data_IF_524916022338
#
_entry.id   IF_524916022338
#
_cell.length_a   1.000
_cell.length_b   1.000
_cell.length_c   1.000
_cell.angle_alpha   90.00
_cell.angle_beta   90.00
_cell.angle_gamma   90.00
#
_symmetry.space_group_name_H-M   'P 1'
#
loop_
_entity.id
_entity.type
_entity.pdbx_description
1 polymer ?
#
# COMPACT_ATOMS: atom_id res chain seq x y z
N UNK A 1 11.16 20.09 18.84
CA UNK A 1 12.58 19.94 17.91
C UNK A 1 11.75 19.61 16.64
N UNK A 2 11.82 21.02 15.40
CA UNK A 2 11.68 20.92 14.40
C UNK A 2 12.77 20.70 13.43
N UNK A 3 13.21 19.68 13.12
CA UNK A 3 14.86 19.88 12.31
C UNK A 3 14.90 20.51 10.84
N UNK A 4 13.54 20.44 10.66
CA UNK A 4 13.21 20.97 9.27
C UNK A 4 12.22 22.23 9.07
N UNK A 5 11.84 22.88 8.57
CA UNK A 5 11.14 23.85 7.79
C UNK A 5 10.28 23.07 7.08
N UNK A 6 9.19 23.28 7.33
CA UNK A 6 7.96 22.93 5.99
C UNK A 6 8.01 22.68 4.90
N UNK A 7 8.49 24.18 4.45
CA UNK A 7 8.55 24.55 3.25
C UNK A 7 9.75 23.92 2.38
N UNK A 8 10.74 23.11 3.24
CA UNK A 8 12.03 22.84 2.39
C UNK A 8 11.23 21.20 2.16
N UNK A 9 10.85 20.49 3.01
CA UNK A 9 10.51 19.23 3.51
C UNK A 9 9.26 18.88 2.35
N UNK A 10 8.35 20.17 2.06
CA UNK A 10 7.19 20.22 0.61
C UNK A 10 7.92 19.89 -0.62
N UNK A 11 8.80 20.93 -1.05
CA UNK A 11 9.67 20.77 -2.69
C UNK A 11 10.80 19.71 -2.42
N UNK A 12 10.99 18.99 -1.52
CA UNK A 12 11.94 17.58 -1.76
C UNK A 12 10.36 16.56 -1.77
N UNK A 13 9.23 16.70 -1.45
CA UNK A 13 8.17 15.76 -1.72
C UNK A 13 7.60 16.30 -3.13
N UNK A 14 7.32 17.66 -3.02
CA UNK A 14 6.75 18.26 -4.70
C UNK A 14 7.48 17.59 -6.32
N UNK A 15 9.49 17.15 -5.70
CA UNK A 15 9.92 16.96 -6.94
C UNK A 15 10.28 15.40 -7.14
N UNK A 16 9.42 14.51 -6.13
CA UNK A 16 9.42 13.05 -5.68
C UNK A 16 7.80 12.68 -6.69
N UNK A 17 7.57 12.20 -7.72
CA UNK A 17 6.48 11.54 -8.17
C UNK A 17 5.38 11.18 -7.12
N UNK A 18 5.81 10.34 -6.65
CA UNK A 18 4.36 9.53 -5.74
C UNK A 18 4.35 10.59 -4.99
N UNK A 19 4.98 11.14 -4.23
CA UNK A 19 4.49 12.35 -3.16
C UNK A 19 3.95 13.12 -3.49
N UNK A 20 4.12 14.00 -5.15
CA UNK A 20 3.38 15.09 -5.79
C UNK A 20 1.67 14.16 -5.68
N UNK A 21 1.44 13.43 -5.40
CA UNK A 21 0.15 12.87 -5.94
C UNK A 21 -0.88 13.02 -4.89
N UNK A 22 -0.07 12.85 -3.80
CA UNK A 22 -0.85 13.79 -2.08
C UNK A 22 -0.73 14.71 -2.02
N UNK A 23 0.37 15.96 -2.28
CA UNK A 23 0.58 16.63 -1.66
C UNK A 23 -0.58 18.06 -2.32
N UNK A 24 -0.79 19.04 -1.55
CA UNK A 24 -1.78 19.99 -1.60
C UNK A 24 -1.15 20.81 -3.12
N UNK A 25 -2.15 21.20 -4.68
CA UNK A 25 -1.26 21.93 -5.36
C UNK A 25 -1.03 23.42 -4.66
N UNK A 26 -1.29 23.89 -3.48
CA UNK A 26 -1.20 25.46 -3.01
C UNK A 26 -0.61 25.17 -1.58
N UNK A 27 0.45 26.17 -1.73
CA UNK A 27 1.70 26.25 -0.50
C UNK A 27 0.94 27.28 0.53
N UNK A 28 0.26 27.57 -0.24
CA UNK A 28 -0.49 28.69 1.25
C UNK A 28 -1.06 28.01 2.23
N UNK A 29 -1.83 27.01 1.89
CA UNK A 29 -2.29 25.97 3.40
C UNK A 29 -1.18 25.32 4.33
N UNK A 30 -0.03 25.82 4.20
CA UNK A 30 0.97 25.23 4.79
C UNK A 30 1.73 26.09 5.44
N UNK A 31 0.78 27.40 5.54
CA UNK A 31 1.96 28.30 6.12
C UNK A 31 1.61 28.04 8.03
N UNK A 32 2.86 27.59 9.01
CA UNK A 32 2.67 27.36 10.07
C UNK A 32 2.69 25.95 9.94
N UNK A 33 2.60 25.10 9.25
CA UNK A 33 1.81 23.70 9.62
C UNK A 33 3.01 22.64 9.03
N UNK A 34 2.98 21.67 9.94
CA UNK A 34 3.99 20.24 10.16
C UNK A 34 3.69 19.33 8.72
N UNK A 35 4.42 19.36 7.70
CA UNK A 35 3.64 18.02 6.60
C UNK A 35 4.40 16.73 7.31
N UNK A 36 3.33 15.87 7.96
CA UNK A 36 3.48 14.62 8.05
C UNK A 36 2.93 13.62 7.08
N UNK A 37 4.21 12.47 6.87
CA UNK A 37 4.03 11.28 5.56
C UNK A 37 4.27 10.45 6.14
N UNK A 38 2.61 9.47 6.48
CA UNK A 38 2.52 8.24 6.73
C UNK A 38 1.79 7.13 6.09
N UNK A 39 2.69 6.28 6.45
CA UNK A 39 1.75 4.98 5.64
C UNK A 39 0.96 3.72 6.52
N UNK A 40 0.10 2.94 5.80
CA UNK A 40 0.23 1.66 6.60
C UNK A 40 0.27 0.91 5.86
N UNK A 41 0.84 -0.72 5.81
CA UNK A 41 1.54 -1.49 5.31
C UNK A 41 0.58 -3.05 5.68
N UNK A 42 0.77 -3.76 4.41
CA UNK A 42 -0.19 -5.07 4.86
C UNK A 42 0.45 -6.36 4.58
N UNK A 43 0.55 -7.77 5.53
CA UNK A 43 0.77 -8.60 4.56
C UNK A 43 0.94 -8.44 2.95
N UNK A 44 1.53 -8.48 2.36
CA UNK A 44 1.63 -8.30 1.11
C UNK A 44 0.56 -9.44 0.13
N UNK A 45 0.52 -10.96 0.91
CA UNK A 45 -0.03 -11.78 0.47
C UNK A 45 -1.47 -11.42 0.74
N UNK A 46 -1.73 -10.91 2.10
CA UNK A 46 -2.96 -10.90 2.30
C UNK A 46 -3.18 -9.73 1.48
N UNK A 47 -2.84 -8.75 1.38
CA UNK A 47 -3.22 -7.69 0.86
C UNK A 47 -3.50 -7.99 -0.81
N UNK A 48 -3.21 -9.06 -1.45
CA UNK A 48 -3.72 -8.99 -2.78
C UNK A 48 -4.86 -9.91 -2.69
N UNK A 49 -5.30 -11.19 -1.95
CA UNK A 49 -6.42 -11.36 -1.15
C UNK A 49 -7.55 -10.50 -0.93
N UNK A 50 -7.24 -9.97 -0.21
CA UNK A 50 -7.77 -8.71 0.19
C UNK A 50 -8.65 -7.97 -0.62
N UNK A 51 -7.79 -7.94 -1.64
CA UNK A 51 -8.19 -6.71 -2.76
C UNK A 51 -8.82 -7.20 -3.55
N UNK A 52 -8.60 -8.57 -4.33
CA UNK A 52 -9.70 -9.11 -5.04
C UNK A 52 -10.93 -9.36 -4.32
N UNK A 53 -10.74 -9.74 -3.14
CA UNK A 53 -12.66 -10.18 -2.36
C UNK A 53 -13.42 -8.90 -2.34
N UNK A 54 -12.21 -7.54 -2.18
CA UNK A 54 -12.92 -6.41 -1.90
C UNK A 54 -14.09 -5.82 -3.00
N UNK A 55 -13.07 -6.29 -4.67
CA UNK A 55 -13.49 -6.10 -5.64
C UNK A 55 -15.00 -7.09 -6.81
N UNK A 56 -14.62 -8.19 -5.44
CA UNK A 56 -15.09 -9.20 -5.60
C UNK A 56 -15.66 -10.02 -4.97
N UNK A 57 -16.82 -9.58 -4.13
CA UNK A 57 -17.50 -10.12 -3.15
C UNK A 57 -18.20 -11.65 -3.14
N UNK A 58 -18.78 -11.51 -4.78
CA UNK A 58 -18.66 -13.17 -4.93
C UNK A 58 -17.95 -13.88 -5.91
N UNK A 59 -16.77 -13.64 -5.54
CA UNK A 59 -15.45 -14.56 -6.08
C UNK A 59 -15.40 -15.46 -5.45
N UNK A 60 -14.68 -16.58 -6.58
CA UNK A 60 -14.46 -18.10 -6.45
C UNK A 60 -13.04 -18.37 -6.54
N UNK A 61 -12.74 -19.67 -6.46
CA UNK A 61 -11.40 -20.04 -6.53
C UNK A 61 -10.62 -20.18 -7.90
N UNK A 62 -11.45 -20.32 -8.78
CA UNK A 62 -11.17 -20.38 -10.44
C UNK A 62 -10.90 -19.23 -10.83
N UNK A 63 -11.83 -18.05 -10.32
CA UNK A 63 -11.55 -16.97 -10.69
C UNK A 63 -10.26 -15.72 -9.95
N UNK A 64 -10.14 -16.47 -9.18
CA UNK A 64 -9.43 -15.76 -7.72
C UNK A 64 -7.95 -16.17 -8.64
N UNK A 65 -7.79 -17.83 -9.11
CA UNK A 65 -6.83 -18.10 -10.16
C UNK A 65 -6.13 -17.55 -11.08
N UNK A 66 -7.29 -17.14 -12.16
CA UNK A 66 -7.08 -16.58 -12.93
C UNK A 66 -6.43 -15.25 -12.89
N UNK A 67 -7.08 -14.55 -12.07
CA UNK A 67 -6.61 -12.82 -11.23
C UNK A 67 -5.17 -13.02 -10.97
N UNK A 68 -4.92 -14.16 -10.39
CA UNK A 68 -3.10 -14.54 -9.74
C UNK A 68 -2.07 -14.64 -10.99
N UNK A 69 -2.47 -15.68 -11.73
CA UNK A 69 -2.09 -16.06 -13.36
C UNK A 69 -1.74 -14.77 -13.67
N UNK A 70 -2.54 -13.88 -14.08
CA UNK A 70 -2.62 -12.29 -14.97
C UNK A 70 -1.55 -12.12 -14.39
N UNK A 71 -1.22 -11.87 -13.05
CA UNK A 71 -0.55 -10.75 -12.29
C UNK A 71 0.94 -11.63 -12.35
N UNK A 72 0.88 -12.73 -12.18
CA UNK A 72 1.92 -13.48 -11.96
C UNK A 72 2.96 -13.18 -13.55
N UNK A 73 2.32 -13.20 -14.46
CA UNK A 73 2.78 -13.18 -15.86
C UNK A 73 3.31 -11.41 -15.88
N UNK A 74 2.93 -10.49 -15.09
CA UNK A 74 3.61 -9.36 -15.57
C UNK A 74 4.79 -9.15 -14.66
N UNK A 75 4.68 -9.44 -13.28
CA UNK A 75 5.44 -9.92 -12.52
C UNK A 75 7.11 -10.21 -12.97
N UNK A 76 6.68 -12.02 -13.49
CA UNK A 76 8.09 -12.24 -14.18
C UNK A 76 8.52 -11.66 -15.29
N UNK A 77 7.59 -10.69 -15.80
CA UNK A 77 8.68 -10.12 -16.57
C UNK A 77 7.95 -10.41 -18.24
N UNK A 78 7.05 -11.34 -18.39
CA UNK A 78 6.55 -11.74 -19.52
C UNK A 78 5.88 -10.80 -20.19
N UNK A 79 5.42 -9.50 -19.93
CA UNK A 79 4.72 -8.52 -20.53
C UNK A 79 5.60 -6.91 -20.07
N UNK A 80 5.81 -6.23 -21.35
CA UNK A 80 5.62 -4.53 -21.00
C UNK A 80 4.59 -4.32 -20.25
N UNK A 81 4.72 -2.86 -19.95
CA UNK A 81 3.61 -1.86 -19.60
C UNK A 81 2.27 -2.04 -20.00
N UNK A 82 2.78 -1.93 -21.48
CA UNK A 82 1.84 -1.55 -22.44
C UNK A 82 1.59 -2.61 -22.97
N UNK A 83 1.71 -4.10 -22.99
CA UNK A 83 0.97 -5.41 -23.04
C UNK A 83 0.57 -5.30 -21.85
N UNK A 84 0.99 -5.21 -20.93
CA UNK A 84 -0.40 -5.95 -19.87
C UNK A 84 -1.49 -4.71 -19.97
N UNK A 85 -1.67 -3.53 -20.27
CA UNK A 85 -2.64 -2.73 -20.60
C UNK A 85 -3.58 -3.46 -21.82
N UNK A 86 -3.28 -3.37 -22.39
CA UNK A 86 -3.52 -4.36 -23.62
C UNK A 86 -4.25 -5.52 -23.28
N UNK A 87 -3.80 -6.73 -22.49
CA UNK A 87 -4.54 -7.76 -22.23
C UNK A 87 -5.51 -7.39 -21.21
N UNK A 88 -5.00 -6.15 -20.63
CA UNK A 88 -6.70 -6.28 -19.43
C UNK A 88 -7.64 -5.88 -20.05
N UNK A 89 -7.07 -4.88 -21.16
CA UNK A 89 -8.73 -4.89 -22.01
C UNK A 89 -9.99 -6.03 -22.28
N UNK A 90 -9.07 -7.18 -22.15
CA UNK A 90 -9.95 -8.65 -22.02
C UNK A 90 -10.48 -8.66 -21.05
N UNK A 91 -12.29 -9.60 -21.45
CA UNK A 91 -12.92 -9.83 -20.39
C UNK A 91 -12.08 -10.61 -18.76
N UNK A 92 -11.06 -11.41 -19.10
CA UNK A 92 -10.05 -11.89 -18.12
C UNK A 92 -8.93 -11.23 -17.62
N UNK A 93 -9.13 -9.64 -18.14
CA UNK A 93 -8.01 -8.94 -17.91
C UNK A 93 -8.27 -7.99 -17.11
N UNK A 94 -9.66 -7.68 -16.46
CA UNK A 94 -10.46 -6.68 -16.00
C UNK A 94 -10.02 -6.12 -14.81
N UNK A 95 -8.59 -5.21 -15.05
CA UNK A 95 -7.54 -4.86 -14.09
C UNK A 95 -6.52 -3.92 -14.86
N UNK A 96 -6.71 -2.73 -14.49
CA UNK A 96 -5.98 -1.28 -14.88
C UNK A 96 -4.90 -2.17 -14.50
N UNK A 97 -3.51 -0.72 -15.16
CA UNK A 97 -2.18 -0.95 -14.08
C UNK A 97 -2.31 -0.71 -12.57
N UNK A 98 -2.83 0.43 -12.62
CA UNK A 98 -3.32 0.89 -11.51
C UNK A 98 -3.88 -0.43 -10.04
N UNK A 99 -4.53 -0.95 -10.65
CA UNK A 99 -5.33 -1.79 -9.99
C UNK A 99 -4.19 -2.96 -9.76
N UNK A 100 -3.01 -3.04 -10.60
CA UNK A 100 -2.07 -4.28 -10.72
C UNK A 100 -1.23 -3.41 -9.42
N UNK A 101 -0.93 -2.43 -9.26
CA UNK A 101 -0.51 -1.97 -8.05
C UNK A 101 -0.81 -1.43 -6.77
N UNK A 102 -1.86 -1.18 -6.83
CA UNK A 102 -2.72 -1.73 -5.64
C UNK A 102 -2.83 -2.86 -5.02
N UNK A 103 -2.80 -3.38 -6.00
CA UNK A 103 -3.17 -4.95 -5.58
C UNK A 103 -1.76 -5.92 -4.97
N UNK A 104 -0.55 -5.70 -5.86
CA UNK A 104 0.55 -6.51 -5.22
C UNK A 104 1.93 -5.76 -5.23
N UNK A 105 1.95 -4.45 -6.12
CA UNK A 105 3.54 -4.14 -6.46
C UNK A 105 3.73 -2.73 -5.93
N UNK A 106 2.39 -1.79 -4.86
CA UNK A 106 2.49 -0.50 -5.25
C UNK A 106 3.94 -0.03 -4.71
N UNK A 107 4.41 -0.64 -3.61
CA UNK A 107 5.30 0.08 -3.03
C UNK A 107 7.08 0.22 -3.52
N UNK A 108 7.45 -1.33 -4.36
CA UNK A 108 8.17 -1.66 -4.37
C UNK A 108 8.60 -0.47 -5.91
N UNK A 109 7.32 -0.73 -6.81
CA UNK A 109 6.82 0.59 -7.88
C UNK A 109 7.08 1.41 -7.56
N UNK A 110 6.49 2.64 -7.16
CA UNK A 110 6.32 3.76 -6.49
C UNK A 110 6.93 4.12 -5.98
N UNK A 111 7.95 3.67 -4.86
CA UNK A 111 9.08 4.09 -3.54
C UNK A 111 10.07 3.63 -4.13
N UNK A 112 10.20 2.54 -4.92
CA UNK A 112 11.52 1.98 -5.43
C UNK A 112 11.68 1.82 -6.80
N UNK A 113 11.01 2.25 -8.21
CA UNK A 113 11.11 1.97 -9.31
C UNK A 113 11.32 0.39 -9.89
N UNK A 114 11.03 -0.44 -8.85
CA UNK A 114 11.14 -1.87 -9.43
C UNK A 114 12.30 -2.32 -8.48
N UNK A 115 13.00 -1.49 -7.76
CA UNK A 115 14.17 -1.64 -6.75
C UNK A 115 13.89 -2.05 -5.24
N UNK A 116 13.72 -2.86 -4.94
CA UNK A 116 13.95 -3.27 -3.13
C UNK A 116 14.47 -2.67 -2.34
N UNK A 117 15.41 -2.30 -2.59
CA UNK A 117 16.52 -1.51 -1.82
C UNK A 117 16.15 0.18 -1.59
N UNK A 118 16.00 0.71 -2.77
CA UNK A 118 15.44 1.66 -3.30
C UNK A 118 13.88 2.04 -2.58
N UNK A 119 13.25 1.29 -2.23
CA UNK A 119 12.04 1.58 -1.67
C UNK A 119 11.88 1.04 -0.23
N UNK A 120 13.36 0.04 0.41
CA UNK A 120 13.37 -0.30 1.54
C UNK A 120 13.88 1.65 2.49
N UNK A 121 14.69 1.69 1.52
CA UNK A 121 15.66 3.65 1.59
C UNK A 121 14.34 4.67 2.24
N UNK A 122 13.48 4.83 0.52
CA UNK A 122 12.21 5.66 0.90
C UNK A 122 11.49 5.46 1.71
N UNK A 123 11.12 4.36 2.20
CA UNK A 123 10.14 3.54 3.35
C UNK A 123 10.65 5.02 4.57
N UNK A 124 12.16 4.38 4.90
CA UNK A 124 13.00 4.07 6.40
C UNK A 124 13.30 6.25 6.34
N UNK A 125 13.50 6.48 5.03
CA UNK A 125 13.87 8.12 4.91
C UNK A 125 12.94 8.93 4.68
N UNK A 126 11.80 9.00 3.88
CA UNK A 126 10.79 9.51 3.54
C UNK A 126 9.55 9.63 4.58
N UNK A 127 9.02 8.86 5.66
CA UNK A 127 8.06 8.50 6.00
C UNK A 127 8.17 9.18 7.64
N UNK A 128 7.31 9.82 8.17
CA UNK A 128 7.60 9.94 9.79
C UNK A 128 6.73 8.65 10.46
N UNK A 129 5.96 7.84 9.52
CA UNK A 129 5.51 6.92 10.59
C UNK A 129 5.06 5.48 8.96
N UNK A 130 5.63 4.63 9.30
CA UNK A 130 5.29 3.61 9.00
C UNK A 130 4.61 2.52 9.58
N UNK A 131 3.33 2.15 9.67
CA UNK A 131 2.23 1.16 10.40
C UNK A 131 2.62 0.25 10.10
N UNK A 132 1.65 -1.23 10.53
CA UNK A 132 1.71 -2.33 10.37
C UNK A 132 0.21 -3.03 9.92
N UNK A 133 -0.31 -3.61 9.23
CA UNK A 133 -1.93 -3.52 9.75
C UNK A 133 -1.98 -4.31 10.60
N UNK A 134 -1.41 -5.81 10.68
CA UNK A 134 -1.40 -6.64 11.69
C UNK A 134 -0.97 -6.48 12.82
N UNK A 135 -0.14 -4.76 13.04
CA UNK A 135 -0.06 -4.32 14.46
C UNK A 135 -0.99 -2.90 14.26
N UNK A 136 -2.14 -2.76 13.93
CA UNK A 136 -2.70 -1.53 13.74
C UNK A 136 -3.27 -0.60 15.19
N UNK A 137 -3.10 -1.72 16.34
CA UNK A 137 -3.28 -0.57 17.53
C UNK A 137 -1.87 0.09 17.61
N UNK A 138 -1.22 -0.17 17.48
CA UNK A 138 0.08 0.20 17.89
C UNK A 138 0.56 1.30 16.94
N UNK A 139 0.21 0.96 15.61
CA UNK A 139 -0.01 2.21 14.19
C UNK A 139 -1.12 3.32 14.81
N UNK A 140 -1.91 3.09 15.58
CA UNK A 140 -3.01 4.06 15.43
C UNK A 140 -2.51 4.89 16.82
N UNK A 141 -1.61 4.32 17.90
CA UNK A 141 -1.06 5.01 19.19
C UNK A 141 -0.34 5.66 18.60
N UNK A 142 0.91 5.15 17.89
CA UNK A 142 2.41 5.98 17.37
C UNK A 142 1.70 7.32 16.01
N UNK A 143 0.59 7.05 15.62
CA UNK A 143 -0.01 8.42 14.93
C UNK A 143 -0.71 9.48 15.67
N UNK A 144 -1.39 9.14 16.84
CA UNK A 144 -1.88 9.65 17.81
C UNK A 144 -0.37 10.77 17.91
N UNK A 145 0.38 10.04 19.18
CA UNK A 145 1.78 10.71 19.77
C UNK A 145 1.98 11.73 18.27
N UNK A 146 2.28 11.48 17.06
CA UNK A 146 2.48 12.02 16.07
C UNK A 146 2.17 13.67 15.51
N UNK A 147 0.77 13.16 16.27
CA UNK A 147 -0.43 14.45 16.05
C UNK A 147 -0.55 15.29 17.42
N UNK A 148 0.02 14.90 18.60
CA UNK A 148 -0.27 15.64 19.38
C UNK A 148 -1.48 15.11 20.14
N UNK A 149 -2.31 13.69 19.90
CA UNK A 149 -3.79 13.08 20.52
C UNK A 149 -3.53 12.53 21.57
N UNK A 150 -4.44 12.78 22.01
CA UNK A 150 -4.66 12.06 23.41
C UNK A 150 -5.25 10.88 23.23
N UNK A 151 -5.09 9.76 23.97
CA UNK A 151 -5.93 8.09 23.85
C UNK A 151 -7.45 8.29 23.61
N UNK A 152 -8.10 9.10 23.68
CA UNK A 152 -9.92 9.37 23.98
C UNK A 152 -10.20 10.54 22.53
N UNK A 153 -9.42 11.02 22.23
CA UNK A 153 -9.07 11.57 20.80
C UNK A 153 -9.13 10.77 20.03
N UNK A 154 -8.16 10.13 19.91
CA UNK A 154 -8.19 8.95 18.90
C UNK A 154 -9.35 8.18 18.43
N UNK A 155 -10.11 7.68 20.20
CA UNK A 155 -10.71 6.92 19.99
C UNK A 155 -11.67 7.33 19.68
N UNK A 156 -12.30 8.81 19.85
CA UNK A 156 -13.29 9.11 19.17
C UNK A 156 -13.54 8.99 17.49
N UNK A 157 -12.51 9.48 17.00
CA UNK A 157 -11.71 9.23 15.86
C UNK A 157 -11.89 7.92 14.84
N UNK A 158 -11.71 6.76 15.56
CA UNK A 158 -12.41 5.38 15.17
C UNK A 158 -13.39 4.88 15.77
N UNK A 159 -14.48 5.88 16.30
CA UNK A 159 -15.62 5.28 16.22
C UNK A 159 -16.43 5.89 14.97
N UNK A 160 -16.23 6.72 14.61
CA UNK A 160 -16.89 7.26 12.78
C UNK A 160 -16.58 6.45 11.90
N UNK A 161 -15.76 5.56 12.29
CA UNK A 161 -15.25 4.77 11.13
C UNK A 161 -16.18 3.87 10.22
N UNK A 162 -17.07 4.04 9.11
CA UNK A 162 -18.46 3.12 8.64
C UNK A 162 -17.42 1.90 8.40
N UNK A 163 -18.10 0.85 8.93
CA UNK A 163 -17.86 -0.47 9.05
C UNK A 163 -18.26 -1.58 7.73
N UNK A 164 -18.70 -0.97 6.81
CA UNK A 164 -19.24 -1.22 5.23
C UNK A 164 -18.05 -2.05 4.91
N UNK A 165 -16.97 -1.47 5.02
CA UNK A 165 -15.79 -1.90 4.38
C UNK A 165 -15.18 -3.29 4.57
N UNK A 166 -15.56 -3.75 6.04
CA UNK A 166 -15.31 -4.79 5.92
C UNK A 166 -15.32 -6.42 5.30
N UNK A 167 -14.20 -6.44 4.41
CA UNK A 167 -14.58 -8.05 3.51
C UNK A 167 -14.03 -9.22 4.35
N UNK A 168 -13.85 -9.23 5.61
CA UNK A 168 -13.46 -10.65 6.10
C UNK A 168 -14.40 -11.55 5.73
N UNK A 169 -15.43 -11.69 5.98
CA UNK A 169 -16.63 -12.55 5.75
C UNK A 169 -16.93 -13.02 4.27
N UNK A 170 -16.16 -12.54 3.32
CA UNK A 170 -16.52 -13.36 2.24
C UNK A 170 -15.29 -13.62 1.54
N UNK A 171 -14.08 -13.81 2.26
CA UNK A 171 -12.72 -14.23 1.65
C UNK A 171 -12.80 -15.74 1.63
N UNK A 172 -12.68 -16.69 0.74
CA UNK A 172 -12.58 -17.97 1.09
C UNK A 172 -10.53 -18.02 1.48
N UNK A 173 -10.60 -19.61 2.01
CA UNK A 173 -9.60 -20.16 2.30
C UNK A 173 -8.56 -19.58 1.35
N UNK A 174 -7.31 -20.31 1.42
CA UNK A 174 -6.35 -20.62 0.60
C UNK A 174 -6.20 -21.85 0.03
N UNK A 175 -6.34 -21.90 -1.35
CA UNK A 175 -5.58 -23.20 -2.06
C UNK A 175 -4.29 -22.88 -1.91
N UNK A 176 -3.55 -24.23 -1.98
CA UNK A 176 -2.17 -24.35 -2.35
C UNK A 176 -1.37 -23.73 -3.30
N UNK A 177 -2.06 -23.69 -4.30
CA UNK A 177 -1.91 -22.91 -5.44
C UNK A 177 -1.94 -21.47 -5.65
N UNK A 178 -3.07 -21.03 -5.11
CA UNK A 178 -3.27 -19.41 -4.84
C UNK A 178 -2.13 -19.21 -3.93
N UNK A 179 -2.46 -19.80 -2.70
CA UNK A 179 -0.94 -19.33 -2.09
C UNK A 179 0.40 -19.42 -2.64
N UNK A 180 0.97 -20.27 -3.10
CA UNK A 180 2.18 -20.44 -4.01
C UNK A 180 1.82 -19.08 -5.08
N UNK A 181 1.19 -19.29 -5.72
CA UNK A 181 1.26 -17.79 -6.92
C UNK A 181 1.13 -16.25 -6.06
N UNK A 182 0.15 -16.63 -5.34
CA UNK A 182 0.52 -14.95 -4.46
C UNK A 182 1.43 -14.91 -3.93
N UNK A 183 2.51 -16.01 -3.00
CA UNK A 183 3.30 -15.65 -2.50
C UNK A 183 4.74 -15.40 -3.60
N UNK A 184 4.98 -15.57 -5.09
CA UNK A 184 5.38 -15.61 -5.85
C UNK A 184 5.32 -14.16 -6.44
N UNK A 185 4.16 -13.57 -6.66
CA UNK A 185 3.70 -12.66 -6.93
C UNK A 185 4.13 -11.21 -5.79
N UNK A 186 4.07 -11.46 -4.60
CA UNK A 186 4.02 -10.69 -3.39
C UNK A 186 5.77 -10.50 -3.08
N UNK A 187 6.38 -11.45 -3.89
CA UNK A 187 7.81 -11.32 -3.55
C UNK A 187 8.89 -10.39 -2.71
N UNK A 188 8.87 -9.47 -4.20
CA UNK A 188 9.69 -7.71 -3.90
C UNK A 188 9.00 -7.33 -2.36
N UNK A 189 7.82 -7.08 -2.61
CA UNK A 189 6.44 -6.54 -1.58
C UNK A 189 6.96 -7.46 -0.03
N UNK A 190 7.06 -8.45 -0.32
CA UNK A 190 6.98 -9.52 1.62
C UNK A 190 8.95 -8.64 1.75
N UNK A 191 9.88 -8.25 0.96
CA UNK A 191 10.61 -7.94 1.38
C UNK A 191 11.18 -6.69 2.23
N UNK A 192 10.10 -5.49 1.42
CA UNK A 192 9.56 -4.19 1.51
C UNK A 192 8.86 -5.02 3.17
N UNK A 193 7.97 -5.29 3.32
CA UNK A 193 7.01 -5.53 4.43
C UNK A 193 8.07 -5.87 5.77
N UNK A 194 8.85 -7.17 5.41
CA UNK A 194 9.67 -7.35 6.87
C UNK A 194 10.70 -6.49 6.75
N UNK A 195 11.26 -5.90 6.22
CA UNK A 195 12.13 -4.68 6.61
C UNK A 195 11.25 -3.56 7.02
N UNK A 196 10.18 -3.42 7.48
CA UNK A 196 9.20 -2.09 8.03
C UNK A 196 8.99 -2.79 9.10
N UNK A 197 8.54 -4.29 9.54
CA UNK A 197 8.68 -4.82 10.69
C UNK A 197 9.20 -4.83 11.68
N UNK A 198 10.85 -5.09 10.98
CA UNK A 198 11.85 -4.98 11.43
C UNK A 198 11.82 -3.61 12.22
N UNK A 199 11.97 -2.78 11.19
CA UNK A 199 12.18 -0.88 11.79
C UNK A 199 11.52 -0.56 12.48
N UNK A 200 10.02 -1.13 12.78
CA UNK A 200 8.70 -0.91 13.65
C UNK A 200 9.13 -1.30 14.87
N UNK A 201 10.04 -1.72 15.26
CA UNK A 201 10.45 -1.90 17.05
C UNK A 201 11.62 -0.78 17.17
#
# INVERSE_FOLDING_TARGET
MGWWPDSKRFWLYWRVEWARSWLPQNMFHLQNKRILVTTILRDPVERIRSYYYYQNPKGNHSLFLDFLHFRRDYVAGNWTMAGFEEQAKTPKGASTFSILHRSCCEYETWLGQGCVEKAKITLATQFDLVGITERMNEAIVSLGKLYGKTAEEMAAIGQHVDRDKDNSGVKLDWTDEEKSLATYIANKSTQVYNFAQEAAC
#
